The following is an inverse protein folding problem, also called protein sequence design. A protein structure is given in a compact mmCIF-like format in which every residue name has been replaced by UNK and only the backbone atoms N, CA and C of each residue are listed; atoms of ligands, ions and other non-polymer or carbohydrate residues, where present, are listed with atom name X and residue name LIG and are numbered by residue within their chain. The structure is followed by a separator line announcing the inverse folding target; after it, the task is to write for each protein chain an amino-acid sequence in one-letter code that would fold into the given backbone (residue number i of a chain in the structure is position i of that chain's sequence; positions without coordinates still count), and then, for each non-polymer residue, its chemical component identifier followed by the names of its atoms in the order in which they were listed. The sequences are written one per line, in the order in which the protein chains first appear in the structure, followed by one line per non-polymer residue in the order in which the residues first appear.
data_IF_980046125996
#
_entry.id   IF_980046125996
#
_cell.length_a   1.000
_cell.length_b   1.000
_cell.length_c   1.000
_cell.angle_alpha   90.00
_cell.angle_beta   90.00
_cell.angle_gamma   90.00
#
_symmetry.space_group_name_H-M   'P 1'
#
loop_
_entity.id
_entity.type
_entity.pdbx_description
1 polymer ?
#
# COMPACT_ATOMS: atom_id res chain seq x y z
N UNK A 1 -9.78 2.70 -12.97
CA UNK A 1 -10.47 2.89 -14.18
C UNK A 1 -10.34 1.56 -14.73
N UNK A 2 -11.48 1.27 -15.98
CA UNK A 2 -11.53 -0.56 -16.76
C UNK A 2 -10.27 -0.84 -17.25
N UNK A 3 -9.08 -0.27 -17.15
CA UNK A 3 -7.80 -0.08 -18.22
C UNK A 3 -6.86 -0.81 -16.81
N UNK A 4 -6.94 -0.67 -15.49
CA UNK A 4 -6.26 -0.73 -14.43
C UNK A 4 -5.94 0.74 -13.88
N UNK A 5 -5.23 0.86 -13.11
CA UNK A 5 -4.76 1.59 -12.14
C UNK A 5 -3.20 1.54 -11.48
N UNK A 6 -2.51 2.39 -11.33
CA UNK A 6 -1.56 2.08 -10.19
C UNK A 6 -1.83 2.24 -8.79
N UNK A 7 -1.72 0.74 -8.48
CA UNK A 7 -1.47 0.61 -7.07
C UNK A 7 0.22 0.72 -6.67
N UNK A 8 0.19 1.61 -5.23
CA UNK A 8 1.45 1.81 -4.32
C UNK A 8 1.52 0.91 -3.30
N UNK A 9 2.40 0.43 -2.72
CA UNK A 9 2.48 -0.58 -1.58
C UNK A 9 3.80 0.31 -0.96
N UNK A 10 3.66 0.94 0.31
CA UNK A 10 4.56 1.33 1.36
C UNK A 10 5.13 0.06 2.20
N UNK A 11 6.45 0.11 2.33
CA UNK A 11 7.23 -0.96 3.60
C UNK A 11 7.56 0.22 4.65
N UNK A 12 7.59 -0.14 5.46
CA UNK A 12 8.56 0.29 6.40
C UNK A 12 10.25 -0.40 6.42
N UNK A 13 10.83 0.34 6.39
CA UNK A 13 12.27 -0.33 6.66
C UNK A 13 13.22 0.18 7.59
N UNK A 14 14.44 -0.44 8.23
CA UNK A 14 15.22 0.22 8.89
C UNK A 14 16.59 0.11 8.31
N UNK A 15 16.93 1.26 8.03
CA UNK A 15 18.30 1.87 7.93
C UNK A 15 19.12 0.93 8.97
N UNK A 16 20.43 0.68 7.77
CA UNK A 16 21.38 -0.67 8.87
C UNK A 16 22.18 0.26 9.34
N UNK A 17 22.35 1.72 9.44
CA UNK A 17 22.89 2.53 10.18
C UNK A 17 22.40 3.15 11.38
N UNK A 18 21.11 2.46 11.41
CA UNK A 18 20.28 3.62 12.56
C UNK A 18 20.69 2.59 14.06
N UNK A 19 21.05 3.76 14.81
CA UNK A 19 20.85 3.66 16.38
C UNK A 19 19.72 3.38 17.18
N UNK A 20 18.87 3.77 16.69
CA UNK A 20 17.12 3.33 17.02
C UNK A 20 16.33 2.15 16.73
N UNK A 21 16.97 1.14 16.08
CA UNK A 21 16.55 0.11 15.85
C UNK A 21 15.30 -0.52 16.59
N UNK A 22 15.74 -0.50 18.02
CA UNK A 22 14.49 -1.34 19.42
C UNK A 22 13.83 -0.17 19.51
N UNK A 23 13.43 0.95 19.19
CA UNK A 23 12.37 1.80 19.61
C UNK A 23 11.40 1.30 18.10
N UNK A 24 11.58 1.46 17.02
CA UNK A 24 11.51 0.94 15.57
C UNK A 24 10.94 -0.64 15.89
N UNK A 25 11.37 -1.00 15.89
CA UNK A 25 11.16 -2.18 15.87
C UNK A 25 9.44 -2.83 17.40
N UNK A 26 9.56 -1.75 18.05
CA UNK A 26 8.18 -1.58 18.96
C UNK A 26 7.24 -0.90 17.84
N UNK A 27 7.42 -0.01 17.32
CA UNK A 27 6.62 0.64 16.42
C UNK A 27 6.12 -0.15 15.41
N UNK A 28 6.87 -1.06 14.77
CA UNK A 28 6.09 -1.89 13.43
C UNK A 28 5.69 -3.21 14.28
N UNK A 29 5.76 -3.33 15.44
CA UNK A 29 4.87 -4.66 16.16
C UNK A 29 3.76 -3.69 16.23
N UNK A 30 3.67 -2.66 16.85
CA UNK A 30 2.23 -1.78 17.20
C UNK A 30 1.70 -1.96 15.86
N UNK A 31 2.27 -1.07 14.57
CA UNK A 31 1.67 -0.99 13.29
C UNK A 31 1.18 -2.01 12.47
N UNK A 32 2.04 -3.17 12.58
CA UNK A 32 1.22 -4.26 12.02
C UNK A 32 0.24 -5.03 12.88
N UNK A 33 0.26 -5.22 14.58
CA UNK A 33 -0.86 -4.98 14.76
C UNK A 33 -2.21 -5.00 14.21
N UNK A 34 -3.28 -5.47 14.48
CA UNK A 34 -4.99 -5.39 14.06
C UNK A 34 -5.42 -4.17 14.48
N UNK A 35 -4.63 -3.63 15.36
CA UNK A 35 -5.70 -2.24 15.91
C UNK A 35 -4.56 -1.29 15.53
N UNK A 36 -3.46 -1.57 15.29
CA UNK A 36 -2.23 -0.47 14.44
C UNK A 36 -3.27 -0.40 12.91
N UNK A 37 -3.22 -1.09 12.15
CA UNK A 37 -3.53 -1.18 11.01
C UNK A 37 -5.29 -0.90 11.14
N UNK A 38 -5.86 -0.49 12.32
CA UNK A 38 -7.45 -0.05 11.67
C UNK A 38 -7.10 1.23 11.75
N UNK A 39 -6.23 1.84 12.92
CA UNK A 39 -5.94 3.14 12.97
C UNK A 39 -5.35 4.11 11.74
N UNK A 40 -4.36 3.40 10.68
CA UNK A 40 -4.30 3.59 9.35
C UNK A 40 -5.36 3.82 8.47
N UNK A 41 -6.06 2.65 8.66
CA UNK A 41 -7.68 2.30 7.46
C UNK A 41 -8.42 3.90 7.92
N UNK A 42 -8.15 4.53 9.13
CA UNK A 42 -9.35 5.06 9.55
C UNK A 42 -8.86 6.67 9.38
N UNK A 43 -7.09 7.02 8.69
CA UNK A 43 -6.16 8.19 8.32
C UNK A 43 -7.78 8.69 7.29
N UNK A 44 -7.71 10.30 7.63
CA UNK A 44 -8.96 11.01 6.57
C UNK A 44 -7.55 11.09 5.56
N UNK A 45 -6.45 11.60 5.47
CA UNK A 45 -5.81 12.16 4.40
C UNK A 45 -4.78 10.54 3.41
N UNK A 46 -4.82 9.48 4.03
CA UNK A 46 -3.99 8.40 3.74
C UNK A 46 -4.61 7.43 3.98
N UNK A 47 -5.89 6.75 3.93
CA UNK A 47 -5.86 5.23 4.64
C UNK A 47 -5.72 4.49 3.88
N UNK A 48 -4.87 3.79 4.93
CA UNK A 48 -3.84 2.66 4.22
C UNK A 48 -4.83 1.43 4.53
N UNK A 49 -4.65 0.29 3.38
CA UNK A 49 -5.20 -1.21 3.89
C UNK A 49 -4.52 -1.78 5.17
N UNK A 50 -5.61 -2.30 5.41
CA UNK A 50 -4.97 -3.78 6.43
C UNK A 50 -4.31 -4.56 5.49
N UNK A 51 -2.98 -5.30 5.67
CA UNK A 51 -2.76 -5.86 4.92
C UNK A 51 -2.56 -7.19 5.76
N UNK A 52 -2.91 -7.36 7.17
CA UNK A 52 -2.99 -9.23 7.97
C UNK A 52 -4.48 -9.10 7.65
N UNK A 53 -4.92 -10.51 8.33
CA UNK A 53 -6.12 -10.85 8.05
C UNK A 53 -6.82 -10.90 9.60
N UNK A 54 -5.88 -10.64 10.93
CA UNK A 54 -6.34 -10.49 11.96
C UNK A 54 -6.69 -8.57 11.49
N UNK A 55 -6.00 -7.79 11.11
CA UNK A 55 -6.79 -6.05 10.63
C UNK A 55 -7.44 -6.09 10.46
N UNK A 56 -7.79 -6.56 9.07
CA UNK A 56 -9.19 -6.66 7.77
C UNK A 56 -10.09 -7.35 8.83
N UNK A 57 -10.43 -8.31 9.79
CA UNK A 57 -11.60 -8.84 10.54
C UNK A 57 -11.66 -7.80 11.68
N UNK A 58 -10.84 -7.31 12.41
CA UNK A 58 -10.57 -6.25 13.09
C UNK A 58 -11.77 -4.82 13.10
N UNK A 59 -11.37 -4.50 11.50
CA UNK A 59 -11.94 -3.24 10.68
C UNK A 59 -13.04 -3.84 10.17
N UNK A 60 -13.59 -5.02 9.57
CA UNK A 60 -14.99 -4.99 9.77
C UNK A 60 -15.80 -5.01 10.62
N UNK A 61 -15.16 -5.52 12.30
CA UNK A 61 -16.36 -5.44 13.73
C UNK A 61 -16.58 -4.43 13.75
N UNK A 62 -15.65 -3.22 13.92
CA UNK A 62 -15.43 -2.02 14.88
C UNK A 62 -15.72 -0.91 13.57
N UNK A 63 -15.74 -1.07 12.14
CA UNK A 63 -15.76 0.24 11.46
C UNK A 63 -15.78 -0.43 9.98
N UNK A 64 -17.12 -1.17 9.95
CA UNK A 64 -17.86 -1.81 8.74
C UNK A 64 -18.17 -0.93 7.77
N UNK A 65 -18.48 0.70 7.57
CA UNK A 65 -18.34 1.54 6.98
C UNK A 65 -17.21 1.82 6.27
N UNK A 66 -15.78 2.07 6.84
CA UNK A 66 -14.66 2.32 6.51
C UNK A 66 -14.51 0.91 5.82
N UNK A 67 -14.75 -0.64 5.94
CA UNK A 67 -14.23 -1.60 5.54
C UNK A 67 -15.07 -1.84 3.85
N UNK A 68 -16.38 -1.06 3.64
CA UNK A 68 -16.84 -1.41 2.76
C UNK A 68 -16.73 -0.11 2.03
N UNK A 69 -15.66 0.84 2.38
CA UNK A 69 -15.86 2.46 1.28
C UNK A 69 -14.63 1.58 0.99
N UNK A 70 -13.65 1.12 1.50
CA UNK A 70 -12.09 0.59 1.05
C UNK A 70 -12.32 -0.64 0.44
N UNK A 71 -13.40 -1.01 0.35
CA UNK A 71 -13.29 -2.76 0.04
C UNK A 71 -12.66 -3.74 0.38
N UNK A 72 -12.32 -3.55 1.58
CA UNK A 72 -11.83 -4.33 2.66
C UNK A 72 -12.63 -5.56 3.42
N UNK A 73 -13.83 -5.78 2.65
CA UNK A 73 -14.54 -6.83 2.80
C UNK A 73 -14.83 -8.34 2.10
N UNK A 74 -15.05 -8.96 2.25
CA UNK A 74 -14.63 -10.39 1.39
C UNK A 74 -15.72 -10.01 0.20
N UNK A 75 -14.72 -10.74 -0.73
CA UNK A 75 -15.74 -10.43 -2.13
C UNK A 75 -15.23 -9.38 -2.99
N UNK A 76 -15.15 -8.47 -2.46
CA UNK A 76 -15.16 -6.72 -2.83
C UNK A 76 -14.29 -7.25 -4.20
N UNK A 77 -14.93 -7.08 -5.31
CA UNK A 77 -14.21 -6.60 -6.69
C UNK A 77 -13.00 -6.04 -6.97
N UNK A 78 -12.46 -4.44 -5.70
CA UNK A 78 -11.57 -3.64 -5.55
C UNK A 78 -10.88 -4.24 -4.15
N UNK A 79 -11.13 -5.45 -4.23
CA UNK A 79 -9.57 -6.45 -2.54
C UNK A 79 -8.27 -6.58 -3.82
N UNK A 80 -7.27 -5.36 -3.13
CA UNK A 80 -5.83 -5.95 -4.15
C UNK A 80 -5.74 -7.48 -4.25
N UNK A 81 -5.81 -8.86 -4.01
CA UNK A 81 -5.52 -9.73 -3.93
C UNK A 81 -6.53 -10.21 -5.19
N UNK A 82 -7.65 -9.79 -5.29
CA UNK A 82 -8.63 -10.23 -6.37
C UNK A 82 -8.19 -9.43 -7.56
N UNK A 83 -8.03 -8.25 -7.46
CA UNK A 83 -6.96 -7.30 -8.87
C UNK A 83 -5.97 -8.12 -9.10
N UNK A 84 -5.05 -8.21 -8.15
CA UNK A 84 -3.46 -8.91 -8.70
C UNK A 84 -4.12 -9.86 -9.51
N UNK A 85 -4.99 -11.20 -8.93
CA UNK A 85 -5.41 -12.34 -9.19
C UNK A 85 -6.07 -12.64 -10.79
N UNK A 86 -6.55 -11.16 -11.13
CA UNK A 86 -6.99 -10.77 -12.52
C UNK A 86 -6.31 -10.10 -13.23
N UNK A 87 -5.09 -10.00 -13.38
CA UNK A 87 -4.32 -9.19 -13.98
C UNK A 87 -4.22 -7.92 -14.11
N UNK A 88 -5.06 -7.21 -13.28
CA UNK A 88 -5.58 -5.83 -12.97
C UNK A 88 -4.11 -4.81 -12.40
N UNK A 89 -3.66 -5.44 -11.58
CA UNK A 89 -2.61 -4.81 -10.96
C UNK A 89 -1.09 -5.65 -11.34
N UNK A 90 -0.18 -4.90 -11.37
CA UNK A 90 1.18 -5.10 -12.01
C UNK A 90 2.13 -4.62 -11.38
N UNK A 91 2.80 -5.55 -10.73
CA UNK A 91 4.05 -5.00 -10.02
C UNK A 91 5.21 -4.41 -10.57
N UNK A 92 5.46 -2.98 -10.55
CA UNK A 92 6.47 -1.82 -10.87
C UNK A 92 7.89 -2.29 -10.40
N UNK A 93 8.83 -2.65 -11.62
CA UNK A 93 9.78 -3.02 -11.66
C UNK A 93 10.85 -1.84 -11.71
N UNK A 94 12.18 -2.18 -11.75
CA UNK A 94 12.79 -1.25 -12.68
C UNK A 94 12.65 -1.49 -13.88
N UNK A 95 13.49 0.29 -14.88
CA UNK A 95 13.19 -0.01 -16.17
C UNK A 95 13.75 -1.43 -16.55
N UNK A 96 13.49 -2.16 -17.43
CA UNK A 96 13.93 -3.01 -18.10
C UNK A 96 14.13 -2.76 -19.67
N UNK A 97 14.12 -1.85 -20.34
CA UNK A 97 13.89 -0.97 -21.86
C UNK A 97 14.51 -0.43 -22.14
N UNK A 98 14.77 0.67 -21.08
CA UNK A 98 15.83 1.95 -21.06
C UNK A 98 16.67 1.75 -19.95
N UNK A 99 17.65 2.88 -19.63
CA UNK A 99 18.83 3.16 -18.63
C UNK A 99 17.69 3.97 -17.76
N UNK A 100 18.32 4.47 -16.45
CA UNK A 100 17.51 5.28 -15.61
C UNK A 100 17.82 6.84 -16.15
N UNK A 101 18.62 6.98 -16.62
CA UNK A 101 19.07 8.26 -17.28
C UNK A 101 17.88 8.83 -18.69
N UNK A 102 17.61 7.94 -19.42
CA UNK A 102 16.91 7.78 -20.71
C UNK A 102 15.55 8.34 -19.87
N UNK A 103 14.85 7.53 -18.86
CA UNK A 103 13.72 8.40 -18.16
C UNK A 103 14.25 9.51 -17.48
N UNK A 104 14.89 10.10 -16.80
CA UNK A 104 15.44 11.40 -16.26
C UNK A 104 15.55 12.32 -17.35
N UNK A 105 15.68 11.93 -18.45
CA UNK A 105 15.78 12.98 -19.00
C UNK A 105 14.34 13.19 -19.84
N UNK A 106 13.95 12.18 -20.58
CA UNK A 106 12.37 12.39 -21.13
C UNK A 106 11.17 12.88 -20.41
N UNK A 107 11.52 12.68 -18.61
CA UNK A 107 10.50 12.90 -17.83
C UNK A 107 11.04 14.83 -17.94
N UNK A 108 12.06 14.81 -17.93
CA UNK A 108 12.59 16.83 -17.61
C UNK A 108 12.14 17.11 -18.76
N UNK A 109 12.15 16.58 -19.99
CA UNK A 109 11.90 17.44 -21.18
C UNK A 109 10.03 17.50 -21.39
N UNK A 110 9.55 15.98 -20.69
CA UNK A 110 8.19 16.26 -20.30
C UNK A 110 7.60 17.62 -19.57
N UNK A 111 8.38 17.29 -18.23
CA UNK A 111 7.87 18.97 -17.25
C UNK A 111 7.90 19.74 -17.78
N UNK A 112 9.13 20.99 -18.71
CA UNK A 112 9.51 21.81 -19.00
C UNK A 112 8.48 22.13 -21.01
N UNK A 113 8.07 21.59 -21.06
CA UNK A 113 7.36 21.70 -22.63
C UNK A 113 5.70 21.90 -21.94
#
# INVERSE_FOLDING_TARGET
PKEGGIQWTESYSIVSTSTKKDIVKKYLEYSMSAKGQVKTAQMKGYPGFAVTNAGRKLLNEVDPAEAQRSGQVNGAANDPIALINDGRIHYRGLPAQQSLEDWNDFWSEYKNA
#
